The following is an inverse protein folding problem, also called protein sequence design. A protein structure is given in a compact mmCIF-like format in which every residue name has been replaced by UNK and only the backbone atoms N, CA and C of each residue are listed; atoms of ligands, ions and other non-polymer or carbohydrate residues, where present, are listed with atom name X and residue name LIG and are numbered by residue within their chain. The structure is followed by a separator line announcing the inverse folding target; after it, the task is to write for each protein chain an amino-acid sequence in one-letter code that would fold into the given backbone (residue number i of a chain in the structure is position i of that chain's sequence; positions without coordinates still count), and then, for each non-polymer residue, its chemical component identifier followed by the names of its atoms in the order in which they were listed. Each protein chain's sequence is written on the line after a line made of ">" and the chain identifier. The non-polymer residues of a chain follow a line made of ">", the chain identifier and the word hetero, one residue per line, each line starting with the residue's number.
data_IF_098415020994
#
_entry.id   IF_098415020994
#
_cell.length_a   1.000
_cell.length_b   1.000
_cell.length_c   1.000
_cell.angle_alpha   90.00
_cell.angle_beta   90.00
_cell.angle_gamma   90.00
#
_symmetry.space_group_name_H-M   'P 1'
#
loop_
_entity.id
_entity.type
_entity.pdbx_description
1 polymer ?
#
# COMPACT_ATOMS: atom_id res chain seq x y z
N UNK A 1 -10.34 -7.58 9.76
CA UNK A 1 -10.08 -8.17 8.62
C UNK A 1 -10.67 -6.93 7.43
N UNK A 2 -11.32 -6.48 7.72
CA UNK A 2 -11.99 -5.54 6.46
C UNK A 2 -11.60 -4.26 6.31
N UNK A 3 -11.00 -3.61 7.87
CA UNK A 3 -10.32 -2.15 8.02
C UNK A 3 -8.83 -2.32 7.16
N UNK A 4 -7.81 -3.33 7.47
CA UNK A 4 -6.79 -3.48 7.20
C UNK A 4 -6.79 -3.66 5.96
N UNK A 5 -7.46 -4.46 4.66
CA UNK A 5 -7.95 -4.59 3.37
C UNK A 5 -8.26 -2.91 2.85
N UNK A 6 -9.19 -2.45 3.47
CA UNK A 6 -9.07 -1.76 2.92
C UNK A 6 -8.27 -0.16 2.79
N UNK A 7 -7.79 -0.38 3.74
CA UNK A 7 -6.66 0.66 3.87
C UNK A 7 -5.24 0.02 2.88
N UNK A 8 -5.17 -0.58 2.73
CA UNK A 8 -4.23 -1.61 1.79
C UNK A 8 -4.62 -1.47 0.52
N UNK A 9 -6.00 -1.14 0.53
CA UNK A 9 -6.57 -1.03 -1.61
C UNK A 9 -6.27 0.28 -1.40
N UNK A 10 -6.72 1.19 -0.96
CA UNK A 10 -7.10 3.13 -0.86
C UNK A 10 -4.96 3.15 -0.91
N UNK A 11 -4.14 2.76 -0.15
CA UNK A 11 -3.08 2.91 -0.82
C UNK A 11 -2.45 2.61 -2.01
N UNK A 12 -2.63 1.49 -2.22
CA UNK A 12 -2.19 1.24 -3.79
C UNK A 12 -3.29 1.98 -4.74
N UNK A 13 -4.19 2.14 -4.73
CA UNK A 13 -4.87 3.12 -5.88
C UNK A 13 -4.57 4.27 -6.05
N UNK A 14 -4.38 5.04 -4.72
CA UNK A 14 -3.30 5.97 -4.69
C UNK A 14 -2.26 6.16 -5.84
N UNK A 15 -1.41 5.17 -4.85
CA UNK A 15 0.20 5.01 -5.21
C UNK A 15 0.24 4.78 -6.88
N UNK A 16 -0.93 4.14 -7.20
CA UNK A 16 -0.94 3.62 -8.62
C UNK A 16 -1.32 5.29 -9.57
N UNK A 17 -2.52 6.06 -8.87
CA UNK A 17 -2.27 6.96 -9.70
C UNK A 17 -1.77 8.31 -9.32
N UNK A 18 -0.89 7.95 -8.87
CA UNK A 18 0.27 9.08 -8.66
C UNK A 18 1.44 8.63 -9.44
N UNK A 19 1.23 7.41 -10.26
CA UNK A 19 2.42 6.81 -10.85
C UNK A 19 3.78 6.55 -10.40
N UNK A 20 3.64 5.86 -8.80
CA UNK A 20 4.64 5.34 -8.20
C UNK A 20 4.49 3.73 -8.16
N UNK A 21 3.27 3.20 -8.65
CA UNK A 21 2.91 1.84 -8.82
C UNK A 21 2.59 1.19 -10.00
N UNK A 22 2.39 0.40 -10.64
CA UNK A 22 1.91 -0.28 -11.61
C UNK A 22 0.70 -1.07 -10.98
N UNK A 23 -0.61 -1.40 -11.88
CA UNK A 23 -1.23 -2.45 -11.02
C UNK A 23 -0.64 -4.08 -11.35
N UNK A 24 0.35 -3.91 -11.93
CA UNK A 24 0.74 -4.99 -11.66
C UNK A 24 1.58 -5.50 -10.39
N UNK A 25 2.00 -4.39 -10.31
CA UNK A 25 3.21 -4.16 -8.49
C UNK A 25 2.07 -4.54 -7.48
N UNK A 26 1.26 -3.81 -7.88
CA UNK A 26 0.05 -3.84 -6.54
C UNK A 26 -0.62 -4.88 -6.47
N UNK A 27 -0.51 -5.66 -7.14
CA UNK A 27 -1.37 -7.17 -7.88
C UNK A 27 -0.16 -8.10 -6.80
N UNK A 28 1.14 -7.69 -7.29
CA UNK A 28 1.71 -8.86 -6.35
C UNK A 28 2.05 -8.36 -5.33
N UNK A 29 1.84 -6.68 -4.22
CA UNK A 29 1.85 -6.76 -3.21
C UNK A 29 0.68 -7.48 -2.32
N UNK A 30 -0.30 -7.47 -3.03
CA UNK A 30 -1.35 -7.07 -2.45
C UNK A 30 -1.60 -9.00 -1.76
N UNK A 31 -0.77 -9.78 -3.11
CA UNK A 31 -1.12 -11.04 -2.68
C UNK A 31 0.31 -11.66 -1.72
N UNK A 32 1.39 -10.66 -1.59
CA UNK A 32 2.46 -11.11 -0.59
C UNK A 32 1.61 -10.82 0.89
N UNK A 33 0.79 -9.82 1.51
CA UNK A 33 0.19 -9.49 2.46
C UNK A 33 -0.98 -11.04 2.77
N UNK A 34 -1.67 -11.36 1.48
CA UNK A 34 -1.77 -12.71 1.42
C UNK A 34 -0.98 -13.47 2.08
N UNK A 35 -0.25 -13.81 0.93
CA UNK A 35 0.41 -15.02 1.92
C UNK A 35 1.32 -14.98 3.28
N UNK A 36 0.90 -13.27 3.72
CA UNK A 36 1.88 -13.15 5.11
C UNK A 36 1.39 -13.87 5.78
N UNK A 37 -0.18 -13.73 5.92
CA UNK A 37 -1.35 -13.65 6.70
C UNK A 37 -1.62 -15.48 6.42
N UNK A 38 -1.36 -15.96 5.67
CA UNK A 38 -1.92 -17.19 5.46
C UNK A 38 -0.58 -18.63 6.00
N UNK A 39 0.56 -17.35 6.10
CA UNK A 39 1.88 -18.31 6.60
C UNK A 39 2.00 -18.20 8.19
N UNK A 40 1.43 -17.23 8.81
CA UNK A 40 1.73 -16.49 10.11
C UNK A 40 2.44 -15.69 10.26
N UNK A 41 2.94 -14.83 9.28
CA UNK A 41 4.46 -14.44 9.56
C UNK A 41 3.97 -13.08 9.68
N UNK A 42 4.68 -12.13 10.28
CA UNK A 42 4.77 -10.95 10.78
C UNK A 42 3.86 -10.04 9.50
N UNK A 43 2.85 -9.12 10.27
CA UNK A 43 2.13 -8.47 8.81
C UNK A 43 2.65 -7.64 8.55
N UNK A 44 3.01 -7.00 6.86
CA UNK A 44 3.71 -5.52 6.49
C UNK A 44 2.70 -4.45 6.12
N UNK A 45 2.71 -3.78 6.52
CA UNK A 45 1.90 -2.55 5.38
C UNK A 45 2.36 -2.81 3.85
N UNK A 46 1.72 -2.09 3.27
CA UNK A 46 1.57 -2.06 1.71
C UNK A 46 2.78 -1.39 1.34
N UNK A 47 2.82 -0.32 2.18
CA UNK A 47 4.04 0.45 1.81
C UNK A 47 5.46 0.15 2.04
N UNK A 48 5.31 -0.78 3.00
CA UNK A 48 6.28 -1.58 3.63
C UNK A 48 6.74 -2.52 2.51
N UNK A 49 5.93 -3.13 2.11
CA UNK A 49 6.24 -3.93 0.58
C UNK A 49 6.83 -3.64 -0.08
N UNK A 50 6.48 -2.39 -0.53
CA UNK A 50 6.65 -1.41 -1.73
C UNK A 50 8.35 -0.94 -1.54
N UNK A 51 8.26 -0.48 -0.75
CA UNK A 51 9.77 -0.60 -0.03
C UNK A 51 10.93 -1.27 -0.29
N UNK A 52 10.09 -2.48 0.49
CA UNK A 52 10.99 -3.87 0.32
C UNK A 52 11.66 -4.17 -1.02
N UNK A 53 10.20 -3.77 -1.64
CA UNK A 53 10.82 -4.36 -3.26
C UNK A 53 11.62 -3.36 -3.95
N UNK A 54 11.84 -2.10 -3.98
CA UNK A 54 12.60 -1.15 -4.05
C UNK A 54 11.54 -0.25 -5.13
N UNK A 55 10.22 -0.37 -5.01
CA UNK A 55 9.12 0.34 -6.00
C UNK A 55 8.93 1.53 -5.43
N UNK A 56 9.01 1.59 -4.41
CA UNK A 56 8.75 3.34 -3.70
C UNK A 56 9.41 3.61 -2.92
N UNK A 57 9.82 4.90 -2.79
CA UNK A 57 10.62 5.86 -1.47
C UNK A 57 10.19 6.11 -0.80
N UNK A 58 10.95 6.52 0.58
CA UNK A 58 9.74 6.49 1.91
C UNK A 58 9.15 7.97 1.72
N UNK A 59 10.12 8.66 0.67
CA UNK A 59 9.20 10.26 0.38
C UNK A 59 7.76 10.16 -0.19
N UNK A 60 7.82 8.80 -0.95
CA UNK A 60 6.67 8.65 -2.18
C UNK A 60 5.65 7.58 -0.90
N UNK A 61 6.04 7.14 -0.25
CA UNK A 61 5.29 6.15 0.77
C UNK A 61 4.87 7.74 1.41
N UNK A 62 5.32 8.34 2.26
CA UNK A 62 4.51 9.54 2.82
C UNK A 62 3.75 10.31 2.06
N UNK A 63 4.03 10.59 1.04
CA UNK A 63 3.62 11.31 -0.07
C UNK A 63 1.87 11.10 -0.33
N UNK A 64 1.58 9.38 -0.51
CA UNK A 64 0.41 8.88 -0.61
C UNK A 64 -0.07 8.38 0.75
N UNK A 65 0.10 8.59 1.51
CA UNK A 65 -0.27 8.95 3.22
C UNK A 65 -0.69 10.28 3.65
N UNK A 66 0.04 11.42 2.74
CA UNK A 66 -0.50 12.58 2.78
C UNK A 66 -1.79 12.49 1.96
N UNK A 67 -1.77 12.24 0.66
CA UNK A 67 -3.05 12.31 -0.20
C UNK A 67 -4.12 11.87 0.67
N UNK A 68 -3.67 10.42 1.23
CA UNK A 68 -4.87 9.68 1.76
C UNK A 68 -5.58 10.40 3.12
N UNK A 69 -4.90 11.14 3.47
CA UNK A 69 -5.39 11.66 4.91
C UNK A 69 -6.16 12.92 4.81
N UNK A 70 -5.10 13.68 3.24
CA UNK A 70 -5.79 15.21 3.07
C UNK A 70 -7.50 15.02 2.92
N UNK A 71 -7.71 13.71 1.83
CA UNK A 71 -8.67 13.99 1.27
C UNK A 71 -9.96 13.86 2.44
N UNK A 72 -9.39 13.22 3.45
CA UNK A 72 -10.11 13.12 4.84
C UNK A 72 -10.49 14.10 5.16
N UNK A 73 -9.67 15.01 5.92
CA UNK A 73 -9.83 16.09 6.43
C UNK A 73 -10.40 17.10 5.63
N UNK A 74 -10.53 17.23 4.36
CA UNK A 74 -10.97 17.94 3.85
C UNK A 74 -12.25 17.72 4.02
N UNK A 75 -12.96 16.50 3.95
CA UNK A 75 -14.55 16.43 4.49
C UNK A 75 -15.12 17.37 5.63
#
# INVERSE_FOLDING_TARGET
>A
MAEHEKYSYRFGKVAVDSGYLTPAQLHQALGEQVEDDLENRPHRVLGAICFDHGWMTPAQIEEVLNTMFKKRNKG
#
